data_IF_388570378827
#
_entry.id   IF_388570378827
#
_cell.length_a   1.000
_cell.length_b   1.000
_cell.length_c   1.000
_cell.angle_alpha   90.00
_cell.angle_beta   90.00
_cell.angle_gamma   90.00
#
_symmetry.space_group_name_H-M   'P 1'
#
loop_
_entity.id
_entity.type
_entity.pdbx_description
1 polymer ?
#
# COMPACT_ATOMS: atom_id res chain seq x y z
N UNK A 1 24.21 14.79 16.15
CA UNK A 1 23.30 15.10 15.21
C UNK A 1 22.68 13.71 15.01
N UNK A 2 21.29 13.84 14.84
CA UNK A 2 20.44 12.81 14.98
C UNK A 2 20.91 12.13 13.19
N UNK A 3 21.03 11.21 13.08
CA UNK A 3 20.90 10.55 11.86
C UNK A 3 19.87 10.20 10.90
N UNK A 4 18.81 10.93 10.10
CA UNK A 4 17.64 10.49 9.63
C UNK A 4 17.57 9.25 9.37
N UNK A 5 16.87 8.54 10.49
CA UNK A 5 16.02 6.76 10.35
C UNK A 5 15.23 6.95 9.44
N UNK A 6 15.33 6.25 8.42
CA UNK A 6 14.06 5.83 7.63
C UNK A 6 13.11 4.94 8.20
N UNK A 7 11.72 5.50 7.58
CA UNK A 7 10.77 4.37 8.58
C UNK A 7 10.99 3.15 7.74
N UNK A 8 11.77 2.31 8.02
CA UNK A 8 12.25 1.20 7.70
C UNK A 8 10.83 -0.33 7.97
N UNK A 9 9.88 0.46 7.89
CA UNK A 9 8.46 -0.36 8.50
C UNK A 9 7.73 -0.14 7.34
N UNK A 10 7.07 -1.71 7.35
CA UNK A 10 6.14 -1.64 6.35
C UNK A 10 4.88 -0.54 6.64
N UNK A 11 4.40 0.15 5.61
CA UNK A 11 3.30 0.74 6.02
C UNK A 11 1.95 -0.15 5.93
N UNK A 12 1.35 -0.30 6.95
CA UNK A 12 0.14 -0.87 7.44
C UNK A 12 -0.48 -0.98 5.84
N UNK A 13 -0.69 -2.28 5.15
CA UNK A 13 -1.40 -2.65 4.52
C UNK A 13 -3.29 -2.09 4.54
N UNK A 14 -3.79 -1.56 3.95
CA UNK A 14 -4.99 -1.77 3.64
C UNK A 14 -5.91 -2.44 3.85
N UNK A 15 -7.01 -2.63 4.97
CA UNK A 15 -7.36 -4.20 5.41
C UNK A 15 -8.17 -4.65 4.14
N UNK A 16 -8.33 -3.60 2.91
CA UNK A 16 -9.08 -4.16 2.20
C UNK A 16 -8.26 -4.77 1.22
N UNK A 17 -7.30 -4.38 1.08
CA UNK A 17 -6.31 -5.20 0.16
C UNK A 17 -5.84 -6.57 0.63
N UNK A 18 -6.25 -6.59 1.94
CA UNK A 18 -5.18 -7.97 2.84
C UNK A 18 -6.65 -9.13 2.58
N UNK A 19 -8.22 -8.54 2.84
CA UNK A 19 -9.07 -9.31 2.06
C UNK A 19 -9.30 -9.85 0.82
N UNK A 20 -8.96 -8.70 -0.27
CA UNK A 20 -8.85 -9.52 -1.53
C UNK A 20 -7.93 -10.14 -1.76
N UNK A 21 -6.84 -10.27 -0.97
CA UNK A 21 -5.51 -11.17 -1.12
C UNK A 21 -6.20 -12.78 -0.38
N UNK A 22 -7.48 -12.54 0.26
CA UNK A 22 -7.52 -13.81 1.01
C UNK A 22 -8.95 -14.10 0.55
N UNK A 23 -9.48 -13.26 -0.50
CA UNK A 23 -10.88 -13.41 -1.29
C UNK A 23 -9.95 -14.08 -2.97
N UNK A 24 -8.62 -13.72 -3.05
CA UNK A 24 -7.92 -13.94 -4.32
C UNK A 24 -7.50 -15.85 -4.08
N UNK A 25 -6.79 -15.96 -2.96
CA UNK A 25 -6.29 -17.28 -2.33
C UNK A 25 -7.22 -18.35 -2.49
N UNK A 26 -8.47 -17.77 -2.22
CA UNK A 26 -9.86 -18.53 -2.22
C UNK A 26 -10.39 -18.53 -3.85
N UNK A 27 -9.36 -18.44 -4.67
CA UNK A 27 -10.61 -18.07 -5.73
C UNK A 27 -11.71 -17.75 -6.26
N UNK A 28 -12.06 -16.86 -4.80
CA UNK A 28 -13.60 -16.30 -5.41
C UNK A 28 -13.10 -14.62 -6.40
N UNK A 29 -11.72 -14.21 -6.25
CA UNK A 29 -11.78 -12.91 -7.31
C UNK A 29 -11.00 -12.96 -8.28
N UNK A 30 -10.98 -12.49 -9.49
CA UNK A 30 -9.79 -12.54 -10.49
C UNK A 30 -8.53 -11.74 -10.38
N UNK A 31 -7.63 -11.96 -10.93
CA UNK A 31 -6.58 -11.86 -10.81
C UNK A 31 -6.37 -10.10 -11.00
N UNK A 32 -7.84 -9.85 -11.97
CA UNK A 32 -7.29 -8.48 -12.42
C UNK A 32 -8.47 -7.67 -11.28
N UNK A 33 -9.05 -8.11 -10.61
CA UNK A 33 -9.73 -7.31 -9.19
C UNK A 33 -8.62 -6.89 -8.51
N UNK A 34 -7.99 -8.11 -8.24
CA UNK A 34 -6.71 -7.91 -6.75
C UNK A 34 -6.20 -6.49 -7.74
N UNK A 35 -5.77 -6.74 -8.38
CA UNK A 35 -4.44 -5.59 -9.25
C UNK A 35 -5.49 -4.52 -9.05
N UNK A 36 -6.44 -3.78 -9.46
CA UNK A 36 -7.21 -2.88 -9.22
C UNK A 36 -7.50 -2.78 -7.44
N UNK A 37 -7.62 -3.40 -6.69
CA UNK A 37 -7.40 -3.14 -5.67
C UNK A 37 -6.63 -2.89 -4.87
N UNK A 38 -4.72 -3.62 -5.52
CA UNK A 38 -3.90 -3.22 -5.31
C UNK A 38 -3.32 -2.06 -5.61
N UNK A 39 -3.74 -1.19 -7.21
CA UNK A 39 -3.25 -0.11 -7.47
C UNK A 39 -4.16 1.00 -6.78
N UNK A 40 -5.58 0.92 -5.64
CA UNK A 40 -6.08 1.79 -5.19
C UNK A 40 -5.47 1.92 -4.09
N UNK A 41 -4.94 1.17 -3.27
CA UNK A 41 -4.18 1.18 -2.27
C UNK A 41 -2.84 1.48 -2.17
N UNK A 42 -1.85 1.64 -3.39
CA UNK A 42 -1.08 1.98 -3.93
C UNK A 42 -0.89 3.49 -3.87
N UNK A 43 -1.88 4.17 -4.63
CA UNK A 43 -2.41 5.52 -4.91
C UNK A 43 -2.73 5.84 -3.30
N UNK A 44 -3.32 5.36 -2.80
CA UNK A 44 -4.10 5.54 -0.79
C UNK A 44 -2.16 5.80 -0.10
N UNK A 45 -1.32 5.63 -0.15
CA UNK A 45 -0.39 4.97 0.08
C UNK A 45 0.35 6.20 -0.42
N UNK A 46 0.65 6.75 -1.65
CA UNK A 46 1.25 7.34 -2.37
C UNK A 46 0.71 8.96 -1.99
N UNK A 47 -0.75 9.22 -1.87
CA UNK A 47 -1.38 10.10 -1.17
C UNK A 47 -1.07 10.41 0.08
N UNK A 48 -1.34 9.47 0.79
CA UNK A 48 -0.83 9.70 2.60
C UNK A 48 0.84 9.52 2.89
N UNK A 49 1.47 9.13 1.75
CA UNK A 49 3.29 9.27 1.75
C UNK A 49 3.74 10.59 1.43
N UNK A 50 3.02 11.16 0.16
CA UNK A 50 3.26 12.06 -0.77
C UNK A 50 2.98 13.73 0.37
N UNK A 51 1.78 13.60 1.14
CA UNK A 51 1.75 15.10 2.26
C UNK A 51 3.35 14.67 2.94
N UNK A 52 4.14 14.07 3.05
CA UNK A 52 5.33 13.94 4.46
C UNK A 52 6.52 13.37 3.62
N UNK A 53 6.92 13.12 2.54
CA UNK A 53 8.13 12.72 1.90
C UNK A 53 8.46 12.60 0.75
N UNK A 54 7.35 13.62 -0.56
CA UNK A 54 8.39 14.04 -1.58
C UNK A 54 8.63 15.21 -2.22
N UNK A 55 8.98 16.51 -1.26
CA UNK A 55 9.36 17.73 -1.47
C UNK A 55 11.05 17.81 -1.16
N UNK A 56 12.22 17.30 -1.39
CA UNK A 56 13.39 17.61 -0.97
C UNK A 56 14.03 16.71 -1.38
N UNK A 57 14.67 16.89 -3.32
CA UNK A 57 15.49 16.05 -4.04
C UNK A 57 15.75 16.67 -4.97
#
# INVERSE_FOLDING_TARGET
>A
MPIPSENGGSLPRPAKLQAAIADYDAGKITKEELKAEQDAACKDSIERNGSRRIIEL
#
